data_IF_072290450584
#
_entry.id   IF_072290450584
#
_cell.length_a   1.000
_cell.length_b   1.000
_cell.length_c   1.000
_cell.angle_alpha   90.00
_cell.angle_beta   90.00
_cell.angle_gamma   90.00
#
_symmetry.space_group_name_H-M   'P 1'
#
loop_
_entity.id
_entity.type
_entity.pdbx_description
1 polymer ?
#
# COMPACT_ATOMS: atom_id res chain seq x y z
N UNK A 1 -2.84 -18.85 0.24
CA UNK A 1 -1.01 -18.64 0.08
C UNK A 1 -0.63 -17.87 1.04
N UNK A 2 -1.12 -16.02 0.90
CA UNK A 2 -1.10 -15.11 1.89
C UNK A 2 -1.29 -15.27 3.00
N UNK A 3 -2.72 -15.37 3.72
CA UNK A 3 -2.49 -15.85 4.97
C UNK A 3 -2.04 -16.97 5.80
N UNK A 4 -0.97 -18.10 5.09
CA UNK A 4 -0.42 -18.72 5.42
C UNK A 4 0.97 -18.39 5.44
N UNK A 5 1.30 -17.42 5.59
CA UNK A 5 2.75 -16.42 5.63
C UNK A 5 2.90 -16.44 6.80
N UNK A 6 2.45 -16.36 8.18
CA UNK A 6 2.51 -16.11 9.50
C UNK A 6 3.13 -17.78 9.95
N UNK A 7 2.85 -18.75 8.86
CA UNK A 7 2.62 -20.15 9.79
C UNK A 7 4.61 -20.27 9.50
N UNK A 8 5.18 -19.40 8.40
CA UNK A 8 6.80 -19.78 8.02
C UNK A 8 7.64 -18.49 8.94
N UNK A 9 6.74 -17.08 9.25
CA UNK A 9 7.31 -16.28 9.54
C UNK A 9 8.62 -16.92 10.66
N UNK A 10 7.86 -17.68 12.03
CA UNK A 10 8.44 -18.10 12.99
C UNK A 10 9.60 -18.44 13.19
N UNK A 11 9.79 -19.55 12.04
CA UNK A 11 10.43 -20.31 11.70
C UNK A 11 11.22 -19.86 11.09
N UNK A 12 11.46 -18.92 10.13
CA UNK A 12 12.21 -18.07 9.86
C UNK A 12 13.24 -16.84 10.53
N UNK A 13 12.74 -16.68 12.08
CA UNK A 13 13.12 -15.51 13.05
C UNK A 13 12.53 -14.50 12.39
N UNK A 14 11.43 -14.48 12.08
CA UNK A 14 10.85 -12.72 11.92
C UNK A 14 11.78 -12.04 10.87
N UNK A 15 11.89 -12.71 9.63
CA UNK A 15 12.78 -11.33 8.90
C UNK A 15 11.14 -10.40 8.29
N UNK A 16 12.66 -9.64 7.89
CA UNK A 16 10.97 -8.25 7.01
C UNK A 16 11.02 -9.13 5.47
N UNK A 17 9.54 -9.07 5.12
CA UNK A 17 8.94 -9.74 4.03
C UNK A 17 8.51 -8.58 2.68
N UNK A 18 8.75 -8.63 1.86
CA UNK A 18 7.10 -7.90 1.25
C UNK A 18 6.85 -8.94 0.15
N UNK A 19 5.91 -8.41 -0.79
CA UNK A 19 5.21 -9.52 -1.76
C UNK A 19 4.60 -8.43 -2.50
N UNK A 20 4.66 -8.93 -3.69
CA UNK A 20 3.62 -8.16 -4.83
C UNK A 20 3.25 -9.27 -5.84
N UNK A 21 2.29 -8.95 -6.92
CA UNK A 21 1.48 -9.68 -7.40
C UNK A 21 1.84 -9.09 -8.91
N UNK A 22 2.14 -10.16 -9.67
CA UNK A 22 2.22 -10.47 -11.16
C UNK A 22 1.52 -11.26 -12.10
N UNK A 23 1.86 -10.60 -13.25
CA UNK A 23 0.85 -11.17 -14.25
C UNK A 23 2.12 -10.68 -15.58
N UNK A 24 2.89 -12.11 -16.24
CA UNK A 24 3.42 -11.79 -17.35
C UNK A 24 3.64 -12.95 -18.07
N UNK A 25 4.84 -13.78 -18.72
CA UNK A 25 4.91 -15.09 -19.35
C UNK A 25 4.54 -16.09 -18.69
N UNK A 26 4.54 -16.11 -16.92
CA UNK A 26 4.51 -16.74 -16.47
C UNK A 26 3.30 -17.49 -15.88
N UNK A 27 2.37 -16.29 -16.40
CA UNK A 27 0.88 -16.05 -15.59
C UNK A 27 0.71 -15.37 -14.67
N UNK A 28 -0.26 -15.94 -13.64
CA UNK A 28 -0.21 -15.04 -12.06
C UNK A 28 0.20 -15.63 -10.97
N UNK A 29 1.22 -14.87 -10.35
CA UNK A 29 2.34 -15.16 -9.14
C UNK A 29 2.65 -14.50 -8.49
N UNK A 30 3.16 -14.29 -7.33
CA UNK A 30 3.50 -13.91 -6.42
C UNK A 30 4.98 -13.39 -5.89
N UNK A 31 5.61 -13.04 -6.04
CA UNK A 31 7.02 -12.33 -5.84
C UNK A 31 7.13 -12.18 -4.16
N UNK A 32 7.71 -13.07 -3.46
CA UNK A 32 7.83 -12.82 -2.36
C UNK A 32 9.35 -12.66 -1.74
N UNK A 33 9.37 -11.44 -1.31
CA UNK A 33 11.16 -11.04 -0.47
C UNK A 33 11.50 -11.07 0.53
N UNK A 34 12.14 -12.00 1.23
CA UNK A 34 12.66 -12.16 2.80
C UNK A 34 14.22 -11.43 2.87
N UNK A 35 14.51 -10.57 3.56
CA UNK A 35 15.67 -10.01 3.89
C UNK A 35 16.68 -10.63 5.40
N UNK A 36 17.13 -10.98 4.30
CA UNK A 36 18.36 -11.97 6.02
C UNK A 36 19.68 -11.02 6.13
N UNK A 37 20.21 -11.58 7.05
CA UNK A 37 21.41 -10.40 7.36
C UNK A 37 22.72 -10.73 6.60
N UNK A 38 22.45 -12.24 5.79
CA UNK A 38 23.59 -12.59 4.64
C UNK A 38 23.19 -13.92 4.02
N UNK A 39 24.58 -14.15 3.30
CA UNK A 39 24.43 -14.99 2.32
C UNK A 39 24.29 -16.33 3.15
N UNK A 40 24.97 -16.81 4.01
CA UNK A 40 24.88 -17.66 4.87
C UNK A 40 23.44 -18.12 5.84
N UNK A 41 22.71 -17.10 6.42
CA UNK A 41 22.08 -16.94 6.73
C UNK A 41 20.65 -17.29 5.49
N UNK A 42 20.51 -16.68 4.44
CA UNK A 42 19.56 -17.05 3.56
C UNK A 42 19.83 -18.24 3.16
N UNK A 43 20.65 -18.93 2.63
CA UNK A 43 21.37 -20.47 2.41
C UNK A 43 20.44 -21.58 3.05
N UNK A 44 20.49 -21.12 4.77
CA UNK A 44 20.27 -21.68 5.99
C UNK A 44 18.50 -21.80 5.97
N UNK A 45 18.12 -20.37 5.63
CA UNK A 45 16.66 -20.42 5.60
C UNK A 45 15.55 -20.54 4.48
N UNK A 46 16.37 -21.06 3.39
CA UNK A 46 15.78 -21.30 1.93
C UNK A 46 15.08 -23.72 2.23
N UNK A 47 15.80 -23.92 3.08
CA UNK A 47 15.43 -24.89 3.32
C UNK A 47 14.33 -25.18 4.06
N UNK A 48 14.02 -24.04 4.85
CA UNK A 48 13.02 -24.04 5.86
C UNK A 48 11.87 -23.61 4.98
N UNK A 49 12.01 -22.61 3.96
CA UNK A 49 11.03 -22.47 2.34
C UNK A 49 10.66 -22.95 1.90
N UNK A 50 11.68 -23.79 1.76
CA UNK A 50 11.15 -24.72 0.76
C UNK A 50 10.65 -25.96 1.35
N UNK A 51 10.59 -26.41 2.36
CA UNK A 51 9.53 -27.26 3.40
C UNK A 51 8.14 -26.82 3.17
N UNK A 52 8.02 -25.42 3.35
CA UNK A 52 6.51 -24.54 3.51
C UNK A 52 5.93 -24.31 2.33
N UNK A 53 6.95 -24.26 1.03
CA UNK A 53 6.13 -24.43 -0.08
C UNK A 53 5.90 -25.87 -0.46
N UNK A 54 6.80 -27.00 -0.08
CA UNK A 54 6.22 -28.14 -0.47
C UNK A 54 4.86 -28.46 0.33
N UNK A 55 4.63 -28.37 1.31
CA UNK A 55 3.46 -28.06 2.17
C UNK A 55 2.14 -27.37 1.76
N UNK A 56 2.74 -26.59 0.92
CA UNK A 56 1.48 -25.28 0.29
C UNK A 56 1.39 -25.77 -0.86
N UNK A 57 2.15 -26.64 -1.78
CA UNK A 57 1.90 -27.62 -3.16
C UNK A 57 1.44 -28.62 -2.87
N UNK A 58 1.32 -29.01 -1.62
CA UNK A 58 0.36 -30.57 -1.27
C UNK A 58 -0.88 -30.36 -1.37
N UNK A 59 -1.16 -28.89 -0.48
CA UNK A 59 -2.28 -28.33 -0.38
C UNK A 59 -3.00 -27.42 -1.44
N UNK A 60 -1.94 -27.88 -2.91
CA UNK A 60 -2.71 -27.57 -3.92
C UNK A 60 -3.10 -25.48 -3.95
N UNK A 61 -2.12 -25.05 -3.23
CA UNK A 61 -1.88 -23.70 -3.19
C UNK A 61 -1.48 -22.79 -4.36
N UNK A 62 -0.24 -23.69 -4.46
CA UNK A 62 0.46 -23.07 -5.47
C UNK A 62 1.12 -24.42 -6.18
N UNK A 63 1.12 -24.49 -7.03
CA UNK A 63 2.00 -25.28 -8.30
C UNK A 63 3.85 -25.86 -8.48
N UNK A 64 4.48 -24.25 -8.60
CA UNK A 64 5.91 -24.47 -8.91
C UNK A 64 5.99 -23.04 -7.87
N UNK A 65 7.73 -22.73 -7.47
CA UNK A 65 8.29 -21.77 -7.25
C UNK A 65 9.75 -21.57 -7.54
N UNK A 66 10.36 -20.90 -7.68
CA UNK A 66 11.85 -20.37 -8.12
C UNK A 66 12.66 -19.35 -6.91
N UNK A 67 13.57 -19.45 -6.86
CA UNK A 67 14.22 -18.26 -6.61
C UNK A 67 14.61 -17.69 -7.46
N UNK A 68 14.91 -16.55 -7.51
CA UNK A 68 15.62 -15.35 -8.19
C UNK A 68 16.03 -14.30 -8.14
N UNK A 69 16.95 -13.47 -8.60
CA UNK A 69 17.72 -12.45 -8.30
C UNK A 69 16.54 -11.05 -8.34
N UNK A 70 16.64 -10.52 -6.86
CA UNK A 70 15.91 -9.17 -7.06
C UNK A 70 16.68 -7.91 -7.37
N UNK A 71 16.16 -7.18 -8.05
CA UNK A 71 16.49 -5.64 -9.08
C UNK A 71 15.78 -4.85 -8.13
N UNK A 72 16.66 -4.21 -7.44
CA UNK A 72 15.90 -2.71 -6.58
C UNK A 72 15.38 -1.64 -7.64
N UNK A 73 14.41 -1.26 -7.81
CA UNK A 73 13.70 0.03 -8.91
C UNK A 73 14.38 1.34 -7.86
N UNK A 74 15.45 1.48 -7.74
CA UNK A 74 16.21 2.47 -6.62
C UNK A 74 16.02 3.79 -7.26
N UNK A 75 15.67 3.94 -9.14
CA UNK A 75 15.37 4.92 -9.32
C UNK A 75 13.97 5.75 -9.40
N UNK A 76 13.38 4.28 -9.65
CA UNK A 76 11.46 4.79 -8.96
C UNK A 76 11.16 5.45 -7.44
N UNK A 77 11.68 5.13 -6.79
CA UNK A 77 11.58 5.76 -5.24
C UNK A 77 12.64 6.43 -4.37
N UNK A 78 12.94 7.40 -5.42
CA UNK A 78 13.60 8.44 -5.47
C UNK A 78 15.54 8.65 -4.53
N UNK A 79 15.68 6.79 -5.08
CA UNK A 79 17.41 7.49 -5.49
C UNK A 79 17.65 6.46 -4.08
N UNK A 80 19.04 6.03 -3.64
CA UNK A 80 19.84 5.09 -3.06
C UNK A 80 19.60 5.00 -1.45
N UNK A 81 19.21 6.90 -1.12
CA UNK A 81 19.13 6.84 0.20
C UNK A 81 17.94 6.85 0.81
N UNK A 82 16.89 6.42 -0.35
CA UNK A 82 15.35 6.30 0.26
C UNK A 82 14.78 4.58 -0.22
N UNK A 83 15.74 4.00 -1.05
CA UNK A 83 15.41 2.54 -0.99
C UNK A 83 15.25 1.68 0.26
N UNK A 84 15.87 1.79 1.25
CA UNK A 84 15.83 1.19 1.98
C UNK A 84 14.77 1.20 3.23
N UNK A 85 14.04 2.67 3.49
CA UNK A 85 12.99 3.03 3.67
C UNK A 85 12.05 2.69 3.03
N UNK A 86 12.09 2.81 1.39
CA UNK A 86 11.15 2.55 0.64
C UNK A 86 10.21 1.08 0.88
N UNK A 87 11.46 -0.08 1.25
CA UNK A 87 12.05 -1.49 1.21
C UNK A 87 10.76 -1.74 3.35
N UNK A 88 11.33 -1.15 3.72
CA UNK A 88 10.93 -0.84 5.01
C UNK A 88 9.24 -0.49 5.39
N UNK A 89 9.14 0.51 4.11
CA UNK A 89 7.56 0.38 3.84
C UNK A 89 6.82 -0.45 3.44
N UNK A 90 7.25 -1.12 2.25
CA UNK A 90 6.70 -2.17 1.56
C UNK A 90 6.21 -3.24 2.75
N UNK A 91 7.57 -3.29 3.70
CA UNK A 91 7.37 -4.81 4.56
C UNK A 91 5.73 -4.40 5.59
N UNK A 92 6.11 -3.24 5.87
CA UNK A 92 4.51 -2.69 6.76
C UNK A 92 3.42 -2.99 6.05
N UNK A 93 3.62 -2.53 4.88
CA UNK A 93 2.53 -2.55 3.79
C UNK A 93 1.86 -3.91 3.22
N UNK A 94 3.17 -4.74 3.83
CA UNK A 94 3.09 -6.09 3.07
C UNK A 94 2.20 -6.71 4.23
N UNK A 95 2.60 -6.32 5.99
CA UNK A 95 1.69 -7.15 6.54
C UNK A 95 0.56 -6.45 6.91
N UNK A 96 0.48 -5.03 7.11
CA UNK A 96 -1.33 -4.20 6.76
C UNK A 96 -2.44 -5.34 5.71
N UNK A 97 -1.71 -5.08 4.68
CA UNK A 97 -2.49 -6.04 3.63
C UNK A 97 -2.44 -7.41 4.07
N UNK A 98 -1.91 -8.11 4.36
CA UNK A 98 -2.11 -9.92 4.94
C UNK A 98 -2.96 -9.77 5.98
N UNK A 99 -2.90 -8.43 7.24
CA UNK A 99 -4.12 -8.63 8.07
C UNK A 99 -5.38 -7.93 7.29
N UNK A 100 -5.37 -7.25 5.96
CA UNK A 100 -6.79 -7.02 5.56
C UNK A 100 -7.35 -8.04 5.08
N UNK A 101 -6.39 -8.93 4.13
CA UNK A 101 -6.84 -10.13 3.22
C UNK A 101 -7.60 -11.33 4.33
N UNK A 102 -6.58 -11.29 5.75
CA UNK A 102 -6.88 -12.50 6.32
C UNK A 102 -8.65 -12.20 7.71
N UNK A 103 -9.02 -10.67 7.61
CA UNK A 103 -9.94 -9.90 8.44
C UNK A 103 -11.07 -9.69 7.84
N UNK A 104 -11.35 -9.27 6.47
CA UNK A 104 -12.06 -8.86 5.60
C UNK A 104 -12.34 -9.48 4.77
N UNK A 105 -13.47 -9.54 4.03
CA UNK A 105 -14.11 -10.55 2.95
C UNK A 105 -13.91 -9.18 1.92
N UNK A 106 -12.99 -9.85 1.04
CA UNK A 106 -12.94 -9.14 -0.19
C UNK A 106 -13.72 -9.35 -1.27
N UNK A 107 -14.42 -10.32 -1.55
CA UNK A 107 -15.60 -10.60 -2.67
C UNK A 107 -16.87 -9.85 -2.17
N UNK A 108 -17.13 -9.22 -0.94
CA UNK A 108 -18.17 -7.70 -0.61
C UNK A 108 -17.48 -6.74 -1.23
N UNK A 109 -18.11 -6.31 -2.22
CA UNK A 109 -17.58 -5.13 -2.82
C UNK A 109 -17.38 -3.48 -1.82
N UNK A 110 -18.81 -3.97 -0.98
CA UNK A 110 -18.35 -2.53 0.16
C UNK A 110 -17.25 -2.35 1.07
N UNK A 111 -16.67 -3.67 1.44
CA UNK A 111 -15.23 -3.89 2.15
C UNK A 111 -14.01 -3.71 1.35
N UNK A 112 -14.23 -4.31 0.07
CA UNK A 112 -13.33 -4.52 -0.91
C UNK A 112 -12.71 -2.26 -1.17
N UNK A 113 -13.98 -1.87 -1.36
CA UNK A 113 -14.25 -0.54 -1.10
C UNK A 113 -13.71 0.12 -0.45
N UNK A 114 -14.21 -0.26 0.95
CA UNK A 114 -13.39 0.14 2.45
C UNK A 114 -12.28 0.38 2.66
N UNK A 115 -11.03 -0.73 1.86
CA UNK A 115 -10.20 -1.44 2.22
C UNK A 115 -9.32 -0.35 1.06
N UNK A 116 -9.36 -0.55 0.00
CA UNK A 116 -9.21 0.45 -1.05
C UNK A 116 -8.81 2.10 -0.41
N UNK A 117 -9.63 2.39 -0.21
CA UNK A 117 -10.15 3.93 0.37
C UNK A 117 -9.11 4.08 1.91
N UNK A 118 -9.39 3.28 2.63
CA UNK A 118 -8.55 3.35 3.87
C UNK A 118 -6.66 3.25 3.70
N UNK A 119 -6.61 2.17 2.93
CA UNK A 119 -5.44 2.07 2.97
C UNK A 119 -4.70 3.41 1.88
N UNK A 120 -5.59 3.75 0.78
CA UNK A 120 -4.86 5.05 0.40
C UNK A 120 -5.17 6.08 0.85
N UNK A 121 -5.86 6.85 1.84
CA UNK A 121 -6.29 7.72 2.58
C UNK A 121 -5.00 7.87 3.73
N UNK A 122 -4.54 6.73 4.27
CA UNK A 122 -3.94 6.81 5.21
C UNK A 122 -2.44 7.01 4.48
N UNK A 123 -2.20 6.14 3.23
CA UNK A 123 -1.12 7.46 2.60
C UNK A 123 -0.95 8.64 2.50
N UNK A 124 -1.63 8.87 1.81
CA UNK A 124 -2.06 10.41 1.40
C UNK A 124 -1.70 11.39 2.80
N UNK A 125 -2.41 11.21 4.23
CA UNK A 125 -2.66 11.72 5.40
C UNK A 125 -1.01 11.82 5.61
N UNK A 126 -0.41 10.77 5.45
CA UNK A 126 1.46 11.06 6.33
C UNK A 126 2.15 11.17 5.15
N UNK A 127 2.01 11.32 3.96
CA UNK A 127 2.87 11.79 2.62
C UNK A 127 2.99 12.76 2.34
N UNK A 128 1.78 13.31 2.74
CA UNK A 128 1.70 14.60 2.63
C UNK A 128 1.39 15.98 3.63
N UNK A 129 1.06 17.30 2.89
CA UNK A 129 1.48 18.19 4.13
C UNK A 129 0.24 18.97 4.44
N UNK A 130 -1.43 18.54 3.52
CA UNK A 130 -2.60 19.16 3.88
C UNK A 130 -3.50 18.68 2.53
N UNK A 131 -4.73 18.50 2.56
CA UNK A 131 -5.66 18.14 1.85
C UNK A 131 -4.95 18.55 0.29
N UNK A 132 -4.80 19.42 0.42
CA UNK A 132 -4.56 20.66 -0.82
C UNK A 132 -3.66 19.56 -1.58
N UNK A 133 -2.27 19.37 -1.34
CA UNK A 133 -1.21 18.74 -1.53
C UNK A 133 -1.67 17.04 -1.66
N UNK A 134 -2.38 17.25 -1.35
CA UNK A 134 -3.04 15.49 -1.41
C UNK A 134 -3.99 15.71 -2.47
N UNK A 135 -4.66 16.45 -3.10
CA UNK A 135 -5.29 16.56 -3.70
C UNK A 135 -4.25 16.61 -5.25
N UNK A 136 -3.31 17.36 -4.74
CA UNK A 136 -2.51 17.69 -5.94
C UNK A 136 -1.64 16.33 -6.73
N UNK A 137 -1.04 16.16 -5.72
CA UNK A 137 -0.34 14.69 -5.55
C UNK A 137 -0.93 13.50 -6.98
N UNK A 138 -2.84 13.56 -6.48
CA UNK A 138 -3.72 12.72 -7.20
C UNK A 138 -4.15 13.07 -8.37
N UNK A 139 -3.76 14.57 -8.89
CA UNK A 139 -4.36 15.43 -10.01
C UNK A 139 -3.38 15.15 -10.93
N UNK A 140 -2.15 15.07 -10.74
CA UNK A 140 -0.98 14.43 -11.66
C UNK A 140 -1.42 13.54 -12.57
N UNK A 141 -2.05 12.68 -12.17
CA UNK A 141 -2.79 11.75 -13.24
C UNK A 141 -3.63 11.98 -14.50
N UNK A 142 -4.91 13.20 -13.93
CA UNK A 142 -5.44 13.56 -14.93
C UNK A 142 -6.55 12.91 -14.90
N UNK A 143 -7.22 12.10 -13.61
CA UNK A 143 -8.11 11.55 -13.61
C UNK A 143 -9.79 12.58 -13.99
N UNK A 144 -9.85 13.42 -13.99
CA UNK A 144 -10.54 14.82 -14.00
C UNK A 144 -12.06 13.78 -13.99
N UNK A 145 -12.12 12.84 -15.30
CA UNK A 145 -13.00 12.58 -15.61
C UNK A 145 -13.88 11.27 -15.64
N UNK A 146 -12.82 10.44 -15.02
CA UNK A 146 -12.92 9.06 -14.98
C UNK A 146 -13.98 9.24 -13.27
N UNK A 147 -14.97 7.60 -13.15
CA UNK A 147 -15.48 7.59 -11.98
C UNK A 147 -16.57 9.05 -11.50
N UNK A 148 -16.77 9.85 -12.57
CA UNK A 148 -17.33 11.11 -11.96
C UNK A 148 -19.10 11.10 -11.25
N UNK A 149 -19.60 10.10 -12.67
CA UNK A 149 -21.02 10.25 -12.18
C UNK A 149 -20.89 9.00 -10.90
N UNK A 150 -20.25 7.99 -10.81
CA UNK A 150 -20.14 7.30 -9.80
C UNK A 150 -19.76 8.22 -8.35
N UNK A 151 -18.80 8.75 -8.12
CA UNK A 151 -18.68 9.90 -7.07
C UNK A 151 -20.09 10.92 -7.01
N UNK A 152 -20.79 11.41 -8.04
CA UNK A 152 -21.72 12.35 -7.65
C UNK A 152 -23.07 11.97 -7.10
N UNK A 153 -23.36 10.22 -7.85
CA UNK A 153 -24.12 9.56 -6.99
C UNK A 153 -23.90 9.30 -5.33
N UNK A 154 -22.58 8.85 -5.00
CA UNK A 154 -22.50 8.70 -3.94
C UNK A 154 -21.46 10.24 -3.00
N UNK A 155 -22.16 11.35 -3.29
CA UNK A 155 -20.74 11.93 -2.91
C UNK A 155 -20.59 12.33 -1.93
N UNK A 156 -21.40 12.77 -0.93
CA UNK A 156 -21.56 12.30 1.12
C UNK A 156 -21.05 11.60 1.13
N UNK A 157 -21.15 10.22 0.93
CA UNK A 157 -20.77 9.05 1.55
C UNK A 157 -19.23 8.81 1.43
N UNK A 158 -18.72 9.30 0.31
CA UNK A 158 -17.03 9.28 -0.21
C UNK A 158 -16.23 10.90 0.57
N UNK A 159 -16.84 11.74 0.54
CA UNK A 159 -16.55 13.26 1.23
C UNK A 159 -16.29 12.88 2.72
N UNK A 160 -17.37 11.91 3.67
CA UNK A 160 -17.48 11.80 4.40
C UNK A 160 -16.55 10.55 5.44
N UNK A 161 -16.08 9.66 4.33
CA UNK A 161 -15.33 8.67 4.54
C UNK A 161 -13.91 8.92 4.46
N UNK A 162 -13.77 9.78 3.25
CA UNK A 162 -12.07 10.38 3.11
C UNK A 162 -11.93 11.62 3.92
N UNK A 163 -13.11 12.21 4.58
CA UNK A 163 -12.62 13.22 5.92
C UNK A 163 -12.40 12.90 6.92
N UNK A 164 -13.02 11.99 7.19
CA UNK A 164 -12.99 11.21 8.60
C UNK A 164 -11.85 10.14 8.91
N UNK A 165 -10.96 9.84 7.62
CA UNK A 165 -9.74 9.16 7.64
C UNK A 165 -8.76 10.30 7.92
N UNK A 166 -8.75 10.67 6.96
CA UNK A 166 -7.80 12.25 7.48
C UNK A 166 -7.30 12.90 8.60
N UNK A 167 -8.75 12.97 9.21
CA UNK A 167 -9.04 13.15 10.38
C UNK A 167 -8.46 12.21 11.31
N UNK A 168 -8.98 11.39 11.41
CA UNK A 168 -8.96 10.25 12.64
C UNK A 168 -8.61 8.67 12.70
N UNK A 169 -7.97 8.74 11.12
CA UNK A 169 -7.54 7.35 10.82
C UNK A 169 -7.89 6.64 10.05
N UNK A 170 -7.88 5.26 10.20
CA UNK A 170 -8.83 3.94 10.04
C UNK A 170 -9.01 3.62 10.95
N UNK A 171 -8.63 3.24 12.10
CA UNK A 171 -9.33 2.65 12.80
C UNK A 171 -10.79 2.77 13.40
N UNK A 172 -11.08 4.08 13.59
CA UNK A 172 -12.48 4.23 14.33
C UNK A 172 -13.53 4.48 12.86
N UNK A 173 -13.11 3.42 11.69
CA UNK A 173 -14.43 3.49 10.91
C UNK A 173 -14.88 2.41 10.83
N UNK A 174 -14.16 1.59 10.82
CA UNK A 174 -14.77 -0.03 10.90
C UNK A 174 -13.81 -0.66 12.34
N UNK A 175 -14.94 -1.85 13.11
CA UNK A 175 -14.58 -2.65 13.92
C UNK A 175 -13.34 -3.68 13.23
N UNK A 176 -12.98 -3.87 12.38
CA UNK A 176 -12.38 -4.92 11.49
C UNK A 176 -11.02 -4.30 11.66
N UNK A 177 -10.56 -2.86 11.50
CA UNK A 177 -9.72 -2.00 11.36
C UNK A 177 -9.08 -1.91 12.91
N UNK A 178 -10.00 -1.93 14.13
CA UNK A 178 -9.60 -2.08 15.82
C UNK A 178 -8.24 -2.81 16.10
N UNK A 179 -8.90 -4.29 15.35
CA UNK A 179 -8.43 -5.56 15.24
C UNK A 179 -6.88 -5.31 14.95
N UNK A 180 -6.59 -4.43 14.15
CA UNK A 180 -5.01 -4.61 12.91
C UNK A 180 -4.20 -3.40 13.84
N UNK A 181 -5.09 -2.75 15.06
CA UNK A 181 -3.90 -1.89 15.59
C UNK A 181 -2.58 -1.79 15.46
N UNK A 182 -1.88 -2.66 15.87
CA UNK A 182 -0.21 -3.37 15.55
C UNK A 182 0.31 -2.84 13.97
N UNK A 183 -0.16 -3.31 13.25
CA UNK A 183 -0.35 -3.16 11.52
C UNK A 183 -0.65 -1.76 11.50
N UNK A 184 -1.47 -0.87 11.56
CA UNK A 184 -1.99 -0.18 11.31
C UNK A 184 -0.60 1.69 12.16
N UNK A 185 -0.21 0.95 13.15
CA UNK A 185 0.75 1.77 13.96
C UNK A 185 1.85 1.91 13.30
N UNK A 186 2.35 0.47 13.17
CA UNK A 186 3.76 0.00 12.50
C UNK A 186 3.62 0.86 11.08
N UNK A 187 2.85 0.68 10.03
CA UNK A 187 2.63 1.61 8.93
C UNK A 187 2.80 2.77 8.84
N UNK A 188 1.89 3.22 9.72
CA UNK A 188 1.52 4.76 10.38
C UNK A 188 3.45 5.73 10.50
N UNK A 189 4.24 4.35 11.31
CA UNK A 189 5.40 4.99 11.60
C UNK A 189 6.62 4.93 10.66
N UNK A 190 5.64 4.10 9.54
CA UNK A 190 7.28 3.92 8.42
C UNK A 190 6.96 4.90 7.52
N UNK A 191 5.16 5.67 7.41
CA UNK A 191 5.07 6.43 6.22
C UNK A 191 5.52 7.80 7.08
N UNK A 192 5.68 8.02 8.12
CA UNK A 192 6.34 9.27 8.43
C UNK A 192 7.58 9.11 8.53
N UNK A 193 8.51 8.48 9.00
CA UNK A 193 9.57 7.94 8.40
C UNK A 193 10.25 8.09 7.09
N UNK A 194 8.98 7.57 6.25
CA UNK A 194 9.59 7.92 4.83
C UNK A 194 9.44 9.56 4.33
N UNK A 195 8.47 10.08 5.31
CA UNK A 195 7.75 11.44 4.70
C UNK A 195 9.11 12.63 4.82
N UNK A 196 9.82 11.94 6.14
CA UNK A 196 10.96 13.14 6.73
C UNK A 196 12.12 13.01 5.81
N UNK A 197 12.43 11.69 5.35
CA UNK A 197 13.40 11.59 4.61
C UNK A 197 13.42 11.64 3.07
N UNK A 198 11.96 11.69 2.31
CA UNK A 198 11.79 12.27 1.10
C UNK A 198 11.48 13.60 1.38
N UNK A 199 11.24 14.37 2.25
CA UNK A 199 11.17 15.64 2.31
C UNK A 199 12.95 16.19 2.11
N UNK A 200 13.94 15.52 2.63
CA UNK A 200 15.11 16.06 2.94
C UNK A 200 15.68 15.80 1.55
N UNK A 201 15.92 14.30 1.30
CA UNK A 201 16.09 14.32 -0.35
C UNK A 201 15.41 15.40 -1.51
N UNK A 202 14.53 16.15 -1.22
CA UNK A 202 13.42 16.89 -2.09
C UNK A 202 14.56 18.13 -2.10
N UNK A 203 14.40 18.46 -1.14
CA UNK A 203 14.86 20.00 -0.70
C UNK A 203 16.62 20.12 -0.84
N UNK A 204 17.62 18.55 -1.02
CA UNK A 204 18.51 18.56 -1.35
C UNK A 204 19.03 18.62 -3.17
N UNK A 205 17.52 18.14 -3.32
CA UNK A 205 17.17 17.87 -4.66
C UNK A 205 18.43 16.22 -5.07
N UNK A 206 17.96 15.53 -4.47
CA UNK A 206 19.03 14.32 -4.38
C UNK A 206 18.33 13.18 -4.84
N UNK A 207 16.56 13.19 -4.86
CA UNK A 207 15.66 12.94 -5.13
C UNK A 207 15.53 12.47 -6.97
N UNK A 208 15.75 10.95 -6.88
CA UNK A 208 15.95 10.43 -8.72
C UNK A 208 14.60 10.67 -9.58
N UNK A 209 13.78 10.78 -8.98
CA UNK A 209 12.40 10.94 -9.57
C UNK A 209 11.29 12.15 -8.88
N UNK A 210 10.39 12.54 -9.31
CA UNK A 210 9.40 13.34 -8.67
C UNK A 210 8.92 12.84 -7.51
N UNK A 211 8.79 14.05 -6.38
CA UNK A 211 8.18 13.41 -5.59
C UNK A 211 6.39 13.11 -5.62
N UNK A 212 6.00 13.40 -6.09
CA UNK A 212 4.12 12.78 -6.78
C UNK A 212 4.73 11.82 -7.19
N UNK A 213 5.50 11.27 -8.22
CA UNK A 213 5.57 10.06 -9.11
C UNK A 213 5.79 8.96 -7.91
N UNK A 214 6.96 9.84 -6.77
CA UNK A 214 7.33 8.89 -5.64
C UNK A 214 6.22 8.34 -5.15
N UNK A 215 5.64 9.21 -4.32
CA UNK A 215 3.76 8.64 -3.35
C UNK A 215 3.17 7.63 -4.51
N UNK A 216 2.81 7.87 -5.49
CA UNK A 216 2.02 7.39 -6.72
C UNK A 216 2.50 5.84 -7.14
N UNK A 217 3.56 5.76 -6.51
CA UNK A 217 4.41 4.66 -7.02
C UNK A 217 4.00 4.32 -5.69
N UNK A 218 4.06 4.19 -4.63
CA UNK A 218 4.19 3.73 -3.04
C UNK A 218 2.20 3.43 -3.41
N UNK A 219 1.47 4.27 -3.35
CA UNK A 219 0.52 4.20 -3.84
C UNK A 219 -0.30 3.19 -4.44
N UNK A 220 0.42 2.81 -5.97
CA UNK A 220 0.45 1.04 -6.78
C UNK A 220 1.02 0.76 -5.95
N UNK A 221 1.77 0.55 -5.39
CA UNK A 221 2.29 -0.66 -4.52
C UNK A 221 1.44 -1.33 -3.65
N UNK A 222 0.52 -0.54 -2.76
CA UNK A 222 -0.18 -1.21 -1.60
C UNK A 222 -1.96 -1.64 -2.41
N UNK A 223 -1.76 -0.92 -4.30
CA UNK A 223 -3.04 -1.38 -4.62
C UNK A 223 -2.61 -2.64 -5.09
N UNK A 224 -1.32 -2.56 -5.36
CA UNK A 224 -0.69 -4.16 -6.13
C UNK A 224 -0.71 -5.36 -5.36
N UNK A 225 -0.65 -5.30 -3.95
CA UNK A 225 -0.68 -5.73 -2.41
C UNK A 225 -1.94 -6.39 -2.45
N UNK A 226 -3.07 -5.27 -2.05
CA UNK A 226 -4.56 -5.75 -2.21
C UNK A 226 -4.74 -6.68 -2.66
N UNK A 227 -5.30 -5.97 -4.14
CA UNK A 227 -5.50 -7.15 -5.07
C UNK A 227 -4.96 -7.18 -6.55
N UNK A 228 -4.22 -6.04 -7.26
CA UNK A 228 -3.40 -5.95 -8.35
C UNK A 228 -3.74 -6.10 -9.27
N UNK A 229 -5.38 -5.65 -9.41
CA UNK A 229 -6.32 -5.00 -10.56
C UNK A 229 -6.19 -3.90 -10.61
N UNK A 230 -5.64 -3.02 -11.54
CA UNK A 230 -5.80 -1.53 -12.35
C UNK A 230 -6.90 -0.92 -12.08
N UNK A 231 -7.81 -1.81 -12.77
CA UNK A 231 -9.32 -1.02 -12.57
C UNK A 231 -9.94 -0.36 -11.63
N UNK A 232 -9.57 -1.19 -9.97
CA UNK A 232 -9.81 -0.67 -8.96
C UNK A 232 -8.88 0.45 -8.50
N UNK A 233 -7.68 0.71 -8.94
CA UNK A 233 -6.97 1.62 -8.21
C UNK A 233 -7.42 2.83 -9.37
N UNK A 234 -7.49 2.54 -10.18
CA UNK A 234 -7.77 4.17 -10.94
C UNK A 234 -9.32 4.14 -10.51
N UNK A 235 -9.99 3.46 -10.28
CA UNK A 235 -11.14 3.77 -9.47
C UNK A 235 -11.17 4.55 -8.01
N UNK A 236 -10.64 4.11 -7.36
CA UNK A 236 -10.37 4.27 -5.64
C UNK A 236 -9.50 5.57 -5.67
N UNK A 237 -8.45 5.71 -6.60
CA UNK A 237 -7.63 7.30 -6.61
C UNK A 237 -8.25 8.35 -7.01
N UNK A 238 -9.67 8.04 -8.43
CA UNK A 238 -10.45 9.07 -8.97
C UNK A 238 -11.67 9.42 -7.58
N UNK A 239 -11.98 8.43 -6.94
CA UNK A 239 -12.99 8.68 -6.16
C UNK A 239 -12.48 9.54 -4.58
N UNK A 240 -11.25 9.28 -4.42
CA UNK A 240 -10.37 9.93 -3.52
C UNK A 240 -10.45 11.45 -4.12
N UNK A 241 -9.67 11.46 -5.36
CA UNK A 241 -9.38 13.02 -6.18
C UNK A 241 -10.47 13.99 -5.89
N UNK A 242 -12.01 13.64 -6.47
CA UNK A 242 -13.12 13.81 -6.49
C UNK A 242 -13.73 14.30 -4.96
N UNK A 243 -13.39 13.41 -3.61
CA UNK A 243 -13.91 13.71 -2.39
C UNK A 243 -12.97 15.15 -2.09
N UNK A 244 -11.87 14.74 -2.06
CA UNK A 244 -10.88 16.12 -1.57
C UNK A 244 -11.30 17.36 -2.50
N UNK A 245 -11.42 17.18 -3.29
CA UNK A 245 -11.58 18.60 -4.67
C UNK A 245 -13.12 19.13 -4.14
N UNK A 246 -14.20 18.10 -3.43
CA UNK A 246 -15.24 18.45 -2.64
C UNK A 246 -15.09 19.12 -1.52
N UNK A 247 -14.30 18.74 -0.53
CA UNK A 247 -13.88 19.19 0.53
C UNK A 247 -13.05 20.47 0.60
N UNK A 248 -12.27 20.59 -0.03
CA UNK A 248 -11.47 21.92 -0.48
C UNK A 248 -12.57 23.01 -0.47
N UNK A 249 -13.43 22.79 -1.67
CA UNK A 249 -14.50 23.57 -2.41
C UNK A 249 -15.48 23.89 -1.17
N UNK A 250 -15.86 23.23 -0.35
CA UNK A 250 -16.53 23.56 0.73
C UNK A 250 -16.01 24.02 1.87
N UNK A 251 -14.95 23.93 2.02
CA UNK A 251 -14.23 24.18 3.13
C UNK A 251 -13.78 26.21 2.80
N UNK A 252 -13.41 26.18 1.58
CA UNK A 252 -13.57 27.78 0.81
C UNK A 252 -14.42 28.47 1.46
N UNK A 253 -15.75 27.64 0.84
CA UNK A 253 -16.95 28.50 0.78
C UNK A 253 -16.98 28.78 2.07
N UNK A 254 -16.81 28.12 3.45
CA UNK A 254 -17.20 27.52 5.33
C UNK A 254 -16.19 29.33 5.60
N UNK A 255 -14.97 29.45 5.08
CA UNK A 255 -14.30 30.17 5.61
C UNK A 255 -14.63 31.37 4.77
N UNK A 256 -15.39 31.92 4.04
CA UNK A 256 -15.44 33.40 3.51
C UNK A 256 -17.06 34.11 3.98
N UNK A 257 -17.31 33.35 5.16
CA UNK A 257 -18.44 33.32 5.96
C UNK A 257 -17.73 34.19 7.47
#
# INVERSE_FOLDING_TARGET
MLKNIYEVLDSLENPMFFYLRYFDNEGKHLRIRFKFNGQQEAVEKVLILNVWLEKLREKALITRWVFDTYKRETNRYGGIDLIEETENLFYRDSAFTVDILSLIDMEKESELEKSYIAGLCMMLKFLTEDETDAFDVLDAKNYHKAYRSEFNKNRKKYMNLVEKILVNGIAPIDAMFINMGNSILSREKALIRFKEKLLKAVNNKANTNFREDIILSLMHMYCNRLTGKIEYEEKYMALIRHALYSLIERNKHINKI
#
